data_IF_644331721725
#
_entry.id   IF_644331721725
#
_cell.length_a   1.000
_cell.length_b   1.000
_cell.length_c   1.000
_cell.angle_alpha   90.00
_cell.angle_beta   90.00
_cell.angle_gamma   90.00
#
_symmetry.space_group_name_H-M   'P 1'
#
loop_
_entity.id
_entity.type
_entity.pdbx_description
1 polymer ?
#
# COMPACT_ATOMS: atom_id res chain seq x y z
N UNK A 1 -10.19 -20.81 3.22
CA UNK A 1 -9.75 -19.43 3.48
C UNK A 1 -8.27 -19.62 3.44
N UNK A 2 -8.09 -18.05 2.66
CA UNK A 2 -7.00 -17.78 2.27
C UNK A 2 -6.58 -16.50 2.60
N UNK A 3 -5.22 -16.26 2.83
CA UNK A 3 -5.00 -14.61 2.70
C UNK A 3 -4.85 -14.18 1.43
N UNK A 4 -4.86 -12.96 1.40
CA UNK A 4 -4.54 -12.22 -0.33
C UNK A 4 -3.12 -11.36 -0.50
N UNK A 5 -2.74 -11.16 -1.00
CA UNK A 5 -1.65 -10.83 -1.38
C UNK A 5 -1.45 -9.48 -2.69
N UNK A 6 -1.07 -8.31 -2.53
CA UNK A 6 -1.08 -7.21 -3.73
C UNK A 6 -1.99 -6.03 -3.17
N UNK A 7 -2.71 -5.59 -4.06
CA UNK A 7 -2.62 -5.49 -5.61
C UNK A 7 -2.21 -3.61 -6.48
N UNK A 8 -1.60 -3.01 -5.92
CA UNK A 8 -1.12 -1.82 -5.88
C UNK A 8 -0.72 -1.62 -7.35
N UNK A 9 -0.75 -1.28 -8.47
CA UNK A 9 -0.47 -0.53 -9.81
C UNK A 9 0.70 -0.35 -9.68
N UNK A 10 1.85 -0.71 -10.02
CA UNK A 10 3.54 -0.03 -9.68
C UNK A 10 3.51 0.95 -10.51
N UNK A 11 2.80 1.65 -11.22
CA UNK A 11 2.71 2.69 -12.24
C UNK A 11 2.57 3.77 -11.35
N UNK A 12 1.55 3.42 -9.74
CA UNK A 12 1.73 4.51 -8.82
C UNK A 12 2.82 5.17 -8.61
N UNK A 13 3.86 4.36 -8.51
CA UNK A 13 5.14 4.66 -7.95
C UNK A 13 6.06 5.84 -8.59
N UNK A 14 5.82 6.26 -10.34
CA UNK A 14 5.77 7.35 -10.71
C UNK A 14 4.66 8.76 -10.41
N UNK A 15 4.07 9.13 -9.77
CA UNK A 15 3.47 9.95 -9.15
C UNK A 15 3.88 10.77 -8.37
N UNK A 16 3.18 11.81 -7.82
CA UNK A 16 3.94 12.44 -6.48
C UNK A 16 3.76 11.67 -5.37
N UNK A 17 4.48 11.93 -4.04
CA UNK A 17 4.69 11.29 -2.75
C UNK A 17 3.35 10.99 -2.26
N UNK A 18 2.58 12.18 -2.14
CA UNK A 18 1.01 12.52 -2.04
C UNK A 18 0.18 12.15 -2.29
N UNK A 19 0.12 11.35 -3.90
CA UNK A 19 -0.52 10.13 -4.85
C UNK A 19 0.00 8.62 -4.42
N UNK A 20 0.87 8.17 -4.64
CA UNK A 20 1.49 7.10 -3.65
C UNK A 20 0.76 6.87 -2.32
N UNK A 21 1.08 7.61 -1.49
CA UNK A 21 0.53 7.47 -0.01
C UNK A 21 -0.95 7.50 -0.42
N UNK A 22 -2.00 8.17 -0.68
CA UNK A 22 -3.28 8.30 -1.39
C UNK A 22 -4.06 6.84 -1.71
N UNK A 23 -2.95 6.54 -2.81
CA UNK A 23 -3.27 5.25 -3.81
C UNK A 23 -3.17 3.76 -2.76
N UNK A 24 -2.06 3.88 -1.99
CA UNK A 24 -1.86 2.99 -0.91
C UNK A 24 -3.15 2.68 0.11
N UNK A 25 -3.60 3.61 0.86
CA UNK A 25 -4.57 3.92 1.76
C UNK A 25 -5.43 3.48 1.31
N UNK A 26 -5.87 3.71 -0.37
CA UNK A 26 -7.37 3.21 -0.88
C UNK A 26 -7.32 1.54 -0.79
N UNK A 27 -6.32 1.12 -0.89
CA UNK A 27 -5.56 -0.80 -0.96
C UNK A 27 -6.40 -0.61 0.40
N UNK A 28 -5.70 -0.46 1.17
CA UNK A 28 -5.55 -0.82 2.88
C UNK A 28 -7.19 -0.32 3.02
N UNK A 29 -8.11 0.68 2.99
CA UNK A 29 -9.54 0.95 3.28
C UNK A 29 -10.36 -0.22 2.79
N UNK A 30 -10.15 -0.64 1.06
CA UNK A 30 -10.62 -1.38 0.43
C UNK A 30 -10.57 -2.77 0.81
N UNK A 31 -9.38 -3.27 1.42
CA UNK A 31 -9.51 -4.58 2.07
C UNK A 31 -10.18 -4.72 3.61
N UNK A 32 -9.71 -3.79 4.42
CA UNK A 32 -10.49 -3.25 5.57
C UNK A 32 -9.48 -3.32 6.58
N UNK A 33 -10.53 -3.34 7.66
CA UNK A 33 -9.30 -4.03 9.12
C UNK A 33 -9.29 -5.08 9.56
N UNK A 34 -9.38 -5.81 8.77
CA UNK A 34 -9.12 -7.72 8.90
C UNK A 34 -8.27 -8.50 8.78
N UNK A 35 -8.03 -9.60 8.86
CA UNK A 35 -6.67 -10.13 9.06
C UNK A 35 -6.67 -10.97 7.69
N UNK A 36 -5.09 -11.19 7.42
CA UNK A 36 -4.91 -11.74 6.21
C UNK A 36 -4.84 -11.20 4.84
N UNK A 37 -4.45 -9.82 4.81
CA UNK A 37 -3.71 -9.07 3.90
C UNK A 37 -2.24 -8.58 4.02
N UNK A 38 -1.33 -9.02 3.31
CA UNK A 38 0.04 -8.46 2.98
C UNK A 38 -0.07 -7.62 2.05
N UNK A 39 0.05 -6.83 1.98
CA UNK A 39 0.04 -5.26 0.86
C UNK A 39 1.26 -5.13 -0.03
N UNK A 40 1.13 -5.85 -1.41
CA UNK A 40 2.00 -5.48 -2.40
C UNK A 40 1.46 -4.90 -3.66
N UNK A 41 2.52 -4.79 -4.42
CA UNK A 41 2.16 -4.47 -5.57
C UNK A 41 1.97 -5.49 -6.80
N UNK A 42 1.20 -5.10 -7.76
CA UNK A 42 0.16 -5.76 -8.07
C UNK A 42 0.87 -6.88 -9.32
N UNK A 43 2.13 -6.36 -9.84
CA UNK A 43 3.11 -6.51 -10.57
C UNK A 43 4.94 -6.13 -10.11
N UNK A 44 6.15 -6.84 -10.77
CA UNK A 44 7.36 -5.98 -10.39
C UNK A 44 7.15 -4.48 -10.61
N UNK A 45 7.95 -4.15 -9.96
CA UNK A 45 8.84 -2.70 -9.63
C UNK A 45 9.10 -2.76 -11.18
N UNK A 46 8.95 -1.14 -11.67
CA UNK A 46 10.14 -0.84 -12.38
C UNK A 46 11.15 -0.13 -12.13
N UNK A 47 12.64 -0.91 -12.71
CA UNK A 47 13.96 -0.26 -12.81
C UNK A 47 13.80 1.58 -12.83
N UNK A 48 13.05 2.09 -13.03
CA UNK A 48 12.63 3.80 -13.25
C UNK A 48 11.96 3.91 -12.02
N UNK A 49 11.56 3.45 -11.10
CA UNK A 49 10.93 3.79 -9.91
C UNK A 49 12.19 4.69 -9.39
N UNK A 50 11.55 5.29 -8.98
CA UNK A 50 12.56 6.83 -8.04
C UNK A 50 12.24 5.93 -6.50
N UNK A 51 13.38 5.83 -5.65
CA UNK A 51 13.37 4.69 -4.61
C UNK A 51 12.81 5.48 -3.55
N UNK A 52 13.02 6.93 -3.52
CA UNK A 52 11.58 7.79 -2.71
C UNK A 52 10.80 7.07 -2.91
N UNK A 53 9.97 7.67 -3.46
CA UNK A 53 8.59 6.71 -4.08
C UNK A 53 8.07 5.52 -2.71
N UNK A 54 9.27 4.47 -3.67
CA UNK A 54 9.43 3.19 -2.56
C UNK A 54 8.86 3.14 -0.94
N UNK A 55 9.90 4.38 -0.45
CA UNK A 55 9.87 4.83 0.77
C UNK A 55 8.65 5.27 1.47
N UNK A 56 7.80 6.37 0.66
CA UNK A 56 6.70 6.43 0.94
C UNK A 56 6.02 5.53 0.98
N UNK A 57 5.57 4.71 -0.03
CA UNK A 57 4.81 3.87 0.00
C UNK A 57 5.31 2.63 1.20
N UNK A 58 6.11 2.43 1.63
CA UNK A 58 6.25 1.32 2.37
C UNK A 58 5.97 1.94 4.04
N UNK A 59 6.51 3.37 4.29
CA UNK A 59 5.85 4.23 5.69
C UNK A 59 4.26 4.26 5.76
N UNK A 60 4.10 4.78 4.76
CA UNK A 60 2.63 4.84 4.18
C UNK A 60 1.57 3.36 4.80
N UNK A 61 2.01 2.07 4.32
CA UNK A 61 1.18 1.25 4.34
C UNK A 61 1.76 0.61 6.02
N UNK A 62 2.67 0.51 6.47
CA UNK A 62 2.78 0.66 7.82
C UNK A 62 2.56 1.42 8.76
N UNK A 63 2.44 2.83 8.72
CA UNK A 63 1.52 3.52 9.30
C UNK A 63 0.12 3.52 9.19
N UNK A 64 -0.42 3.92 7.82
CA UNK A 64 -1.57 3.69 8.47
C UNK A 64 -2.46 1.92 8.35
N UNK A 65 -1.66 1.71 8.09
CA UNK A 65 -2.34 0.02 8.56
C UNK A 65 -2.71 -0.24 9.78
N UNK A 66 -1.51 0.27 10.73
CA UNK A 66 -1.33 0.59 12.22
C UNK A 66 -2.86 1.36 13.03
N UNK A 67 -2.80 2.62 12.12
CA UNK A 67 -4.03 3.61 12.51
C UNK A 67 -5.62 2.82 12.02
N UNK A 68 -5.91 2.28 10.89
CA UNK A 68 -6.83 1.55 10.46
C UNK A 68 -7.66 0.40 11.60
N UNK A 69 -6.49 -0.32 12.06
CA UNK A 69 -6.48 -1.77 13.03
C UNK A 69 -6.66 -0.99 14.12
N UNK A 70 -6.64 0.43 14.85
CA UNK A 70 -6.74 0.15 16.02
C UNK A 70 -7.65 1.27 16.31
N UNK A 71 -8.21 1.71 15.33
CA UNK A 71 -9.99 2.62 15.10
C UNK A 71 -10.75 1.53 15.01
N UNK A 72 -10.46 0.14 14.88
CA UNK A 72 -11.37 -0.91 14.61
C UNK A 72 -11.33 -1.79 16.02
N UNK A 73 -10.59 -1.81 16.70
CA UNK A 73 -10.54 -2.29 17.79
C UNK A 73 -11.47 -1.79 18.88
#
# INVERSE_FOLDING_TARGET
KVALQGNLDPAVLFCTPEAVATEAKKVLDAFGPHHGHVFNLGHGISQFTPPENVEVLVNTVHSYSRELKAKAA
#
